data_IF_961426342649
#
_entry.id   IF_961426342649
#
_cell.length_a   1.000
_cell.length_b   1.000
_cell.length_c   1.000
_cell.angle_alpha   90.00
_cell.angle_beta   90.00
_cell.angle_gamma   90.00
#
_symmetry.space_group_name_H-M   'P 1'
#
loop_
_entity.id
_entity.type
_entity.pdbx_description
1 polymer ?
#
# COMPACT_ATOMS: atom_id res chain seq x y z
N UNK A 1 6.98 8.78 10.42
CA UNK A 1 5.50 8.50 10.59
C UNK A 1 5.60 7.10 10.56
N UNK A 2 5.04 6.14 11.45
CA UNK A 2 4.71 4.56 11.38
C UNK A 2 4.38 3.65 10.01
N UNK A 3 3.03 4.49 9.65
CA UNK A 3 2.35 4.32 8.46
C UNK A 3 3.32 4.18 7.17
N UNK A 4 4.11 4.99 7.10
CA UNK A 4 5.00 4.55 5.33
C UNK A 4 6.62 3.64 5.65
N UNK A 5 6.79 3.24 7.17
CA UNK A 5 7.67 2.29 7.59
C UNK A 5 7.36 0.82 7.45
N UNK A 6 5.79 0.80 7.47
CA UNK A 6 4.68 -0.53 7.06
C UNK A 6 4.42 -0.90 5.99
N UNK A 7 3.96 0.31 5.16
CA UNK A 7 3.99 -0.15 3.85
C UNK A 7 5.83 -0.07 3.08
N UNK A 8 6.43 0.34 3.44
CA UNK A 8 8.25 0.19 2.69
C UNK A 8 8.53 -1.68 3.33
N UNK A 9 8.37 -2.47 5.03
CA UNK A 9 8.03 -3.38 4.84
C UNK A 9 7.54 -4.44 3.52
N UNK A 10 6.23 -4.00 4.05
CA UNK A 10 4.64 -4.91 3.04
C UNK A 10 5.28 -4.98 1.63
N UNK A 11 5.67 -3.45 0.86
CA UNK A 11 6.64 -3.59 -0.07
C UNK A 11 7.53 -4.60 -0.95
N UNK A 12 8.56 -4.37 0.42
CA UNK A 12 9.61 -5.80 0.51
C UNK A 12 9.38 -7.31 0.31
N UNK A 13 7.64 -7.05 1.68
CA UNK A 13 7.27 -8.81 1.18
C UNK A 13 6.56 -9.22 0.02
N UNK A 14 6.42 -8.30 -0.90
CA UNK A 14 5.75 -8.79 -2.06
C UNK A 14 7.02 -8.51 -2.84
N UNK A 15 7.84 -7.84 -2.52
CA UNK A 15 9.09 -8.27 -3.36
C UNK A 15 9.60 -9.76 -3.05
N UNK A 16 10.03 -10.28 -2.32
CA UNK A 16 10.38 -11.03 -1.39
C UNK A 16 9.58 -12.51 -2.26
N UNK A 17 8.40 -12.13 -2.04
CA UNK A 17 7.28 -12.86 -2.80
C UNK A 17 7.34 -13.29 -4.03
N UNK A 18 7.04 -12.16 -4.57
CA UNK A 18 7.85 -12.57 -6.23
C UNK A 18 8.90 -13.07 -7.08
N UNK A 19 10.27 -12.52 -6.04
CA UNK A 19 10.97 -13.05 -6.31
C UNK A 19 11.31 -14.51 -5.78
N UNK A 20 10.74 -15.21 -5.26
CA UNK A 20 10.16 -16.40 -4.85
C UNK A 20 9.62 -17.35 -5.63
N UNK A 21 8.56 -17.14 -6.16
CA UNK A 21 7.86 -17.41 -7.32
C UNK A 21 8.61 -17.93 -8.75
N UNK A 22 9.58 -16.23 -8.50
CA UNK A 22 10.13 -16.59 -9.67
C UNK A 22 11.44 -17.78 -10.26
N UNK A 23 12.32 -18.07 -9.22
CA UNK A 23 13.05 -18.91 -9.00
C UNK A 23 12.44 -20.46 -8.21
N UNK A 24 11.16 -20.39 -8.03
CA UNK A 24 10.49 -21.98 -7.38
C UNK A 24 10.67 -22.55 -9.21
N UNK A 25 11.24 -24.30 -9.14
CA UNK A 25 11.82 -24.50 -10.62
C UNK A 25 10.27 -25.19 -10.81
N UNK A 26 9.87 -25.56 -9.63
CA UNK A 26 8.79 -26.65 -9.52
C UNK A 26 7.31 -26.30 -10.47
N UNK A 27 6.97 -25.04 -10.42
CA UNK A 27 6.54 -24.51 -11.23
C UNK A 27 6.38 -24.42 -12.72
N UNK A 28 5.58 -24.48 -13.29
CA UNK A 28 5.15 -24.13 -14.61
C UNK A 28 5.10 -22.22 -14.57
N UNK A 29 5.41 -22.00 -16.10
CA UNK A 29 5.70 -20.51 -16.18
C UNK A 29 4.01 -20.24 -16.20
N UNK A 30 3.28 -20.79 -16.52
CA UNK A 30 1.22 -20.30 -16.34
C UNK A 30 1.29 -20.12 -15.27
N UNK A 31 1.73 -21.00 -14.13
CA UNK A 31 1.52 -21.16 -12.77
C UNK A 31 2.40 -19.66 -11.90
N UNK A 32 3.16 -19.87 -12.35
CA UNK A 32 4.34 -18.11 -12.13
C UNK A 32 3.26 -17.29 -12.17
N UNK A 33 2.62 -16.73 -13.34
CA UNK A 33 1.97 -16.07 -13.81
C UNK A 33 0.51 -15.61 -13.41
N UNK A 34 0.24 -16.72 -12.95
CA UNK A 34 -1.52 -16.68 -12.40
C UNK A 34 -1.25 -16.40 -10.43
N UNK A 35 0.29 -16.75 -9.99
CA UNK A 35 0.52 -16.36 -8.48
C UNK A 35 0.88 -15.05 -8.47
N UNK A 36 1.72 -14.22 -9.86
CA UNK A 36 2.68 -13.63 -9.56
C UNK A 36 1.51 -11.93 -9.83
N UNK A 37 0.19 -11.91 -11.00
CA UNK A 37 -0.40 -11.08 -10.92
C UNK A 37 -1.48 -10.63 -9.95
N UNK A 38 -1.51 -11.16 -8.91
CA UNK A 38 -2.43 -10.67 -7.44
C UNK A 38 -1.05 -10.02 -6.93
N UNK A 39 0.35 -10.62 -6.67
CA UNK A 39 0.70 -9.59 -6.43
C UNK A 39 1.63 -8.44 -6.58
N UNK A 40 1.82 -8.35 -8.00
CA UNK A 40 1.84 -7.34 -8.84
C UNK A 40 0.38 -6.07 -8.56
N UNK A 41 -0.69 -6.75 -8.47
CA UNK A 41 -1.63 -5.46 -8.06
C UNK A 41 -1.42 -4.96 -7.02
N UNK A 42 -1.16 -5.66 -5.75
CA UNK A 42 -0.67 -5.08 -4.25
C UNK A 42 0.10 -4.67 -4.41
N UNK A 43 1.48 -4.97 -4.95
CA UNK A 43 2.84 -3.90 -5.19
C UNK A 43 2.04 -2.52 -6.09
N UNK A 44 1.19 -2.56 -6.89
CA UNK A 44 0.85 -1.47 -7.51
C UNK A 44 0.07 0.05 -6.61
N UNK A 45 -1.00 -0.91 -5.61
CA UNK A 45 -1.96 -0.10 -4.54
C UNK A 45 -0.93 -0.03 -3.14
N UNK A 46 0.26 -0.55 -3.00
CA UNK A 46 1.15 -0.09 -1.93
C UNK A 46 2.39 1.15 -2.37
N UNK A 47 2.63 0.95 -3.56
CA UNK A 47 3.05 2.40 -4.40
C UNK A 47 2.63 3.43 -4.38
N UNK A 48 0.91 3.40 -4.51
CA UNK A 48 0.68 4.35 -4.92
C UNK A 48 0.11 4.99 -3.22
N UNK A 49 -0.30 4.03 -2.57
CA UNK A 49 -0.66 4.49 -1.20
C UNK A 49 0.90 5.01 -0.68
N UNK A 50 2.44 4.68 -0.98
CA UNK A 50 3.12 5.17 -0.36
C UNK A 50 3.45 6.67 -0.75
N UNK A 51 3.41 6.94 -1.96
CA UNK A 51 3.70 7.94 -2.57
C UNK A 51 2.54 8.85 -2.28
N UNK A 52 0.98 8.94 -2.31
CA UNK A 52 -0.02 9.39 -1.61
C UNK A 52 0.62 10.37 -0.24
N UNK A 53 0.88 9.73 0.89
CA UNK A 53 1.54 9.36 2.11
C UNK A 53 3.07 10.31 1.90
N UNK A 54 4.19 10.01 1.00
CA UNK A 54 4.91 10.99 1.05
C UNK A 54 4.48 12.06 0.47
N UNK A 55 3.80 12.49 -0.39
CA UNK A 55 2.93 13.84 -0.49
C UNK A 55 2.48 14.47 0.42
N UNK A 56 1.57 14.10 1.41
CA UNK A 56 0.69 14.43 2.23
C UNK A 56 2.14 14.68 3.54
N UNK A 57 3.25 14.19 3.68
CA UNK A 57 3.94 14.88 4.25
C UNK A 57 4.50 15.63 4.30
N UNK A 58 4.97 16.22 3.00
CA UNK A 58 5.27 17.22 2.40
C UNK A 58 4.72 18.32 1.92
N UNK A 59 3.58 17.93 1.70
CA UNK A 59 2.34 19.00 1.34
C UNK A 59 1.13 19.01 2.85
N UNK A 60 1.36 19.14 4.17
CA UNK A 60 0.87 19.22 5.04
C UNK A 60 -1.04 19.84 4.58
N UNK A 61 -1.85 19.49 4.47
CA UNK A 61 -3.47 20.24 5.04
C UNK A 61 -2.81 21.42 5.54
N UNK A 62 -3.52 22.58 4.97
CA UNK A 62 -3.63 24.00 5.48
C UNK A 62 -4.38 24.30 6.58
N UNK A 63 -5.26 23.44 6.67
CA UNK A 63 -6.19 23.65 7.73
C UNK A 63 -6.33 22.19 8.83
N UNK A 64 -6.38 23.09 10.35
CA UNK A 64 -6.33 21.81 10.93
C UNK A 64 -7.58 21.53 11.24
N UNK A 65 -8.70 22.10 10.42
CA UNK A 65 -10.15 21.38 10.54
C UNK A 65 -10.50 20.48 10.11
N UNK A 66 -9.71 19.24 10.72
CA UNK A 66 -9.75 18.13 10.11
C UNK A 66 -10.57 17.62 9.58
N UNK A 67 -10.31 16.22 8.38
CA UNK A 67 -11.41 15.51 7.87
C UNK A 67 -12.50 15.75 7.34
N UNK A 68 -13.34 16.30 6.63
CA UNK A 68 -14.51 16.47 7.06
C UNK A 68 -15.58 15.63 7.00
N UNK A 69 -15.03 14.10 6.95
CA UNK A 69 -15.70 13.13 7.28
C UNK A 69 -15.61 12.76 8.82
N UNK A 70 -14.95 13.00 9.87
CA UNK A 70 -15.01 13.61 10.76
C UNK A 70 -15.85 14.28 11.67
N UNK A 71 -16.06 15.58 11.00
CA UNK A 71 -17.04 16.12 11.67
C UNK A 71 -18.45 16.17 11.46
N UNK A 72 -19.16 14.57 10.57
CA UNK A 72 -20.26 14.75 10.26
C UNK A 72 -20.16 13.40 11.79
N UNK A 73 -19.10 12.77 12.32
CA UNK A 73 -19.12 11.53 12.92
C UNK A 73 -19.27 12.44 14.85
N UNK A 74 -18.64 13.73 14.88
CA UNK A 74 -19.20 14.70 16.18
C UNK A 74 -20.00 15.42 16.03
N UNK A 75 -20.79 15.90 14.91
CA UNK A 75 -21.88 16.40 14.71
C UNK A 75 -22.96 15.57 15.29
N UNK A 76 -23.10 14.26 14.58
CA UNK A 76 -24.28 13.11 15.14
C UNK A 76 -24.46 12.53 16.94
N UNK A 77 -23.11 13.14 17.65
CA UNK A 77 -23.06 12.98 18.81
C UNK A 77 -23.94 14.26 19.96
N UNK A 78 -24.09 15.48 19.29
CA UNK A 78 -24.60 16.42 19.98
C UNK A 78 -26.28 16.88 19.31
#
# INVERSE_FOLDING_TARGET
MVSLTHLEAALAAVDAEVKALLYDQSLSLSEKDEKMLPLLRESKVLKQAYEDLCYLKENPPSSPTGCKAGQYREDEKK
#
